data_IF_594016810442
#
_entry.id   IF_594016810442
#
_cell.length_a   1.000
_cell.length_b   1.000
_cell.length_c   1.000
_cell.angle_alpha   90.00
_cell.angle_beta   90.00
_cell.angle_gamma   90.00
#
_symmetry.space_group_name_H-M   'P 1'
#
loop_
_entity.id
_entity.type
_entity.pdbx_description
1 polymer ?
#
# COMPACT_ATOMS: atom_id res chain seq x y z
N UNK A 1 -1.24 -8.87 7.21
CA UNK A 1 -0.75 -8.99 5.94
C UNK A 1 -1.72 -9.31 4.85
N UNK A 2 -1.51 -8.36 3.03
CA UNK A 2 -2.44 -8.43 2.18
C UNK A 2 -1.75 -10.77 1.87
N UNK A 3 -3.07 -10.59 2.41
CA UNK A 3 -3.38 -12.53 2.02
C UNK A 3 -4.45 -12.53 0.92
N UNK A 4 -4.15 -13.47 -0.17
CA UNK A 4 -5.12 -14.01 -0.85
C UNK A 4 -6.11 -13.05 -1.54
N UNK A 5 -5.46 -11.59 -2.21
CA UNK A 5 -5.94 -10.49 -2.79
C UNK A 5 -6.63 -9.87 -2.51
N UNK A 6 -6.54 -9.81 -1.10
CA UNK A 6 -7.13 -8.83 -0.27
C UNK A 6 -6.37 -8.13 0.51
N UNK A 7 -6.66 -6.86 0.93
CA UNK A 7 -5.88 -6.33 2.01
C UNK A 7 -6.84 -6.44 3.44
N UNK A 8 -5.48 -7.00 4.22
CA UNK A 8 -5.90 -7.22 5.93
C UNK A 8 -6.77 -8.17 6.05
N UNK A 9 -6.57 -9.76 5.70
CA UNK A 9 -7.43 -10.77 5.49
C UNK A 9 -7.30 -11.22 6.67
N UNK A 10 -6.42 -10.96 8.05
CA UNK A 10 -6.58 -11.47 8.91
C UNK A 10 -7.53 -11.03 9.74
N UNK A 11 -8.32 -12.31 10.26
CA UNK A 11 -8.65 -12.06 11.80
C UNK A 11 -8.48 -11.61 13.16
N UNK A 12 -9.40 -10.61 13.65
CA UNK A 12 -8.86 -10.85 15.15
C UNK A 12 -8.24 -11.10 15.81
N UNK A 13 -6.89 -10.84 16.31
CA UNK A 13 -6.07 -11.76 17.12
C UNK A 13 -5.37 -12.73 16.35
N UNK A 14 -5.00 -12.31 15.14
CA UNK A 14 -3.72 -13.12 13.88
C UNK A 14 -2.43 -13.09 15.55
N UNK A 15 -2.24 -14.30 15.39
CA UNK A 15 -1.42 -14.65 17.03
C UNK A 15 -0.38 -13.62 16.50
N UNK A 16 0.38 -13.20 17.65
CA UNK A 16 1.43 -12.10 17.94
C UNK A 16 2.31 -13.33 17.87
N UNK A 17 3.02 -13.02 16.59
CA UNK A 17 4.64 -14.27 16.81
C UNK A 17 5.56 -13.10 17.65
N UNK A 18 6.63 -13.60 17.78
CA UNK A 18 7.57 -12.99 18.63
C UNK A 18 8.48 -12.76 17.49
N UNK A 19 9.02 -11.80 17.07
CA UNK A 19 10.07 -11.47 16.60
C UNK A 19 11.48 -13.33 16.87
N UNK A 20 12.13 -13.45 15.77
CA UNK A 20 13.07 -14.61 15.78
C UNK A 20 14.33 -13.94 16.77
N UNK A 21 14.45 -14.74 17.60
CA UNK A 21 16.07 -14.62 18.57
C UNK A 21 17.23 -14.72 17.27
N UNK A 22 17.16 -15.97 16.23
CA UNK A 22 18.19 -15.92 15.54
C UNK A 22 17.86 -15.64 13.70
N UNK A 23 18.50 -15.15 12.73
CA UNK A 23 18.58 -15.40 11.54
C UNK A 23 19.23 -16.27 11.26
N UNK A 24 18.73 -17.14 9.83
CA UNK A 24 19.29 -17.87 9.15
C UNK A 24 20.16 -17.07 7.80
N UNK A 25 21.16 -17.16 7.31
CA UNK A 25 21.85 -16.56 6.48
C UNK A 25 22.84 -17.34 5.97
N UNK A 26 23.24 -16.47 4.61
CA UNK A 26 24.60 -17.42 3.76
C UNK A 26 25.63 -16.08 4.41
N UNK A 27 25.71 -15.21 4.03
CA UNK A 27 26.59 -13.93 4.18
C UNK A 27 26.11 -13.07 5.29
N UNK A 28 26.58 -13.31 6.93
CA UNK A 28 26.02 -11.90 7.83
C UNK A 28 27.43 -10.78 7.94
N UNK A 29 27.12 -9.41 7.52
CA UNK A 29 27.87 -8.70 8.10
C UNK A 29 27.73 -7.85 9.50
N UNK A 30 28.76 -8.13 10.31
CA UNK A 30 28.66 -7.65 12.10
C UNK A 30 29.36 -6.54 11.70
N UNK A 31 30.17 -6.31 10.80
CA UNK A 31 31.34 -5.15 11.11
C UNK A 31 31.13 -4.16 9.67
N UNK A 32 31.54 -2.72 9.69
CA UNK A 32 31.58 -1.97 8.60
C UNK A 32 32.89 -3.08 6.94
N UNK A 33 31.72 -2.66 5.97
CA UNK A 33 32.37 -3.74 5.16
C UNK A 33 32.06 -3.17 3.98
N UNK A 34 32.65 -3.26 2.65
CA UNK A 34 32.39 -2.84 1.31
C UNK A 34 32.81 -3.75 0.27
N UNK A 35 31.79 -4.42 -0.69
CA UNK A 35 32.42 -5.75 -1.45
C UNK A 35 32.00 -4.84 -2.89
N UNK A 36 32.15 -5.05 -3.89
CA UNK A 36 32.12 -4.97 -5.17
C UNK A 36 32.02 -6.04 -6.42
N UNK A 37 31.18 -6.55 -6.87
CA UNK A 37 31.24 -7.03 -7.84
C UNK A 37 30.98 -8.26 -7.36
N UNK A 38 30.52 -8.94 -6.22
CA UNK A 38 29.92 -10.51 -5.63
C UNK A 38 28.88 -10.75 -5.59
N UNK A 39 28.58 -12.18 -5.57
CA UNK A 39 27.33 -12.92 -6.04
C UNK A 39 27.10 -13.21 -4.57
N UNK A 40 26.10 -13.28 -4.05
CA UNK A 40 25.23 -14.17 -2.83
C UNK A 40 23.92 -15.05 -3.35
N UNK A 41 24.23 -15.91 -3.01
CA UNK A 41 23.43 -17.39 -3.49
C UNK A 41 23.08 -18.42 -2.45
N UNK A 42 21.78 -17.92 -2.01
CA UNK A 42 20.59 -18.60 -0.97
C UNK A 42 20.09 -19.66 -1.19
N UNK A 43 20.20 -21.12 -1.08
CA UNK A 43 19.45 -22.20 -1.72
C UNK A 43 18.87 -22.52 -0.38
N UNK A 44 18.90 -22.25 1.15
CA UNK A 44 18.33 -22.59 2.61
C UNK A 44 17.37 -22.12 2.76
N UNK A 45 16.33 -23.20 3.46
CA UNK A 45 15.14 -22.48 4.01
C UNK A 45 15.29 -21.65 5.27
N UNK A 46 14.39 -20.82 4.61
CA UNK A 46 14.31 -19.33 5.79
C UNK A 46 15.30 -18.61 5.84
N UNK A 47 16.34 -18.93 4.91
CA UNK A 47 17.51 -18.45 4.72
C UNK A 47 17.42 -17.23 4.28
N UNK A 48 18.70 -16.17 4.47
CA UNK A 48 18.71 -15.17 3.93
C UNK A 48 20.26 -14.80 2.88
N UNK A 49 20.38 -13.99 1.95
CA UNK A 49 21.22 -14.30 1.52
C UNK A 49 22.19 -13.67 1.77
N UNK A 50 21.58 -12.26 2.11
CA UNK A 50 22.74 -11.49 3.13
C UNK A 50 22.12 -10.85 4.33
N UNK A 51 22.79 -10.86 4.98
CA UNK A 51 21.94 -10.30 6.64
C UNK A 51 22.86 -9.29 7.15
N UNK A 52 22.21 -7.69 7.38
CA UNK A 52 23.27 -6.69 8.12
C UNK A 52 22.50 -6.68 9.37
N UNK A 53 23.92 -6.36 10.07
CA UNK A 53 23.55 -6.60 11.82
C UNK A 53 24.13 -5.92 12.68
N UNK A 54 24.16 -5.75 13.91
CA UNK A 54 25.11 -5.43 15.07
C UNK A 54 25.49 -3.68 14.88
N UNK A 55 24.75 -3.34 14.08
CA UNK A 55 24.71 -1.78 13.09
C UNK A 55 26.10 -1.68 12.68
N UNK A 56 26.15 -2.79 11.91
CA UNK A 56 27.02 -2.59 10.75
C UNK A 56 26.77 -1.34 9.62
N UNK A 57 27.77 -0.88 9.01
CA UNK A 57 27.60 0.01 7.39
C UNK A 57 28.18 -0.63 6.60
N UNK A 58 27.01 -1.73 5.57
CA UNK A 58 27.78 -2.45 4.48
C UNK A 58 27.63 -1.77 3.35
N UNK A 59 28.31 -1.61 2.45
CA UNK A 59 28.15 -1.03 1.13
C UNK A 59 28.42 -2.46 0.28
N UNK A 60 27.81 -3.05 -0.85
CA UNK A 60 27.57 -3.50 -1.73
C UNK A 60 27.25 -2.88 -3.57
N UNK A 61 28.12 -2.93 -4.21
CA UNK A 61 28.11 -2.10 -5.58
C UNK A 61 28.41 -3.45 -6.77
N UNK A 62 27.70 -3.67 -7.76
CA UNK A 62 27.58 -3.98 -8.55
C UNK A 62 27.22 -5.94 -8.00
N UNK A 63 26.60 -5.66 -7.30
CA UNK A 63 26.43 -7.17 -6.75
C UNK A 63 24.86 -8.10 -7.60
N UNK A 64 25.54 -9.48 -6.80
CA UNK A 64 24.10 -10.13 -8.03
C UNK A 64 23.56 -11.08 -6.65
N UNK A 65 22.13 -11.09 -6.12
CA UNK A 65 21.56 -11.80 -5.10
C UNK A 65 20.74 -12.90 -5.66
N UNK A 66 20.83 -14.45 -5.48
CA UNK A 66 20.17 -15.19 -6.39
C UNK A 66 19.63 -15.70 -4.78
N UNK A 67 18.24 -15.78 -4.24
CA UNK A 67 17.33 -16.90 -2.89
C UNK A 67 16.67 -17.46 -4.03
N UNK A 68 16.95 -18.97 -3.81
CA UNK A 68 16.12 -19.74 -4.07
C UNK A 68 15.42 -21.00 -3.20
N UNK A 69 14.60 -21.44 -3.17
CA UNK A 69 13.82 -22.42 -2.11
C UNK A 69 12.11 -23.04 -2.37
N UNK A 70 12.87 -24.68 -2.02
CA UNK A 70 11.33 -24.90 -2.29
C UNK A 70 10.67 -25.02 -1.52
N UNK A 71 10.92 -24.85 -0.22
CA UNK A 71 10.52 -25.12 1.39
C UNK A 71 10.22 -24.07 2.13
N UNK A 72 10.54 -22.65 1.62
CA UNK A 72 10.67 -22.25 2.58
C UNK A 72 9.10 -21.65 3.05
N UNK A 73 8.81 -20.99 4.21
CA UNK A 73 7.79 -21.27 4.51
C UNK A 73 6.57 -20.19 4.30
N UNK A 74 7.44 -18.63 4.22
CA UNK A 74 6.91 -17.58 4.27
C UNK A 74 5.76 -16.72 4.86
N UNK A 75 4.90 -16.42 4.53
CA UNK A 75 3.55 -16.06 5.26
C UNK A 75 4.15 -15.03 6.40
N UNK A 76 3.63 -15.27 7.80
CA UNK A 76 3.79 -13.74 8.60
C UNK A 76 4.89 -13.89 9.54
N UNK A 77 6.18 -14.54 9.31
CA UNK A 77 7.41 -14.34 10.07
C UNK A 77 8.65 -13.43 8.70
N UNK A 78 7.98 -13.92 7.48
CA UNK A 78 8.55 -12.93 6.23
C UNK A 78 7.83 -11.69 6.41
N UNK A 79 6.63 -11.64 6.48
CA UNK A 79 6.02 -10.82 6.00
C UNK A 79 6.41 -9.62 7.64
N UNK A 80 6.58 -10.22 8.83
CA UNK A 80 6.62 -9.04 9.87
C UNK A 80 8.46 -8.67 10.18
N UNK A 81 9.04 -9.75 10.24
CA UNK A 81 10.32 -10.22 10.67
C UNK A 81 11.56 -9.81 9.65
N UNK A 82 10.71 -10.52 8.17
CA UNK A 82 12.09 -10.59 7.17
C UNK A 82 12.41 -11.63 7.41
N UNK A 83 12.01 -12.92 7.40
CA UNK A 83 12.80 -14.55 7.49
C UNK A 83 12.89 -14.72 6.22
N UNK A 84 14.22 -15.17 5.63
CA UNK A 84 14.36 -15.82 4.35
C UNK A 84 14.07 -14.66 3.38
N UNK A 85 14.07 -13.31 3.72
CA UNK A 85 14.83 -12.34 2.66
C UNK A 85 15.81 -12.12 2.22
N UNK A 86 15.84 -12.35 0.89
CA UNK A 86 16.88 -11.90 0.10
C UNK A 86 18.14 -11.22 1.05
N UNK A 87 17.88 -10.09 0.91
CA UNK A 87 18.89 -9.23 1.61
C UNK A 87 17.57 -8.57 2.99
N UNK A 88 18.81 -8.74 4.33
CA UNK A 88 17.87 -8.72 5.69
C UNK A 88 18.85 -7.65 6.22
N UNK A 89 18.32 -6.43 6.55
CA UNK A 89 18.80 -5.76 7.68
C UNK A 89 18.14 -5.64 8.56
N UNK A 90 18.68 -6.03 10.02
CA UNK A 90 17.93 -5.88 11.53
C UNK A 90 18.55 -4.69 12.59
N UNK A 91 20.26 -4.40 12.24
CA UNK A 91 20.76 -3.36 12.57
C UNK A 91 21.39 -2.98 12.05
N UNK A 92 21.68 -1.29 11.84
CA UNK A 92 22.65 -1.43 10.59
C UNK A 92 22.39 -0.49 9.73
N UNK A 93 22.64 -0.36 8.94
CA UNK A 93 22.66 0.43 7.39
C UNK A 93 23.36 -0.82 6.24
N UNK A 94 22.29 -0.57 5.21
CA UNK A 94 23.42 -1.67 3.77
C UNK A 94 22.64 -0.09 2.56
N UNK A 95 23.78 -0.22 2.08
CA UNK A 95 23.97 0.49 0.68
C UNK A 95 23.69 -0.59 -0.35
N UNK A 96 23.13 0.05 -0.97
CA UNK A 96 23.06 -1.53 -2.62
C UNK A 96 23.01 -0.36 -3.61
N UNK A 97 23.91 -0.62 -4.19
CA UNK A 97 23.88 0.65 -6.05
C UNK A 97 24.47 -0.47 -7.13
N UNK A 98 23.64 -0.53 -7.78
CA UNK A 98 24.26 -1.47 -8.59
C UNK A 98 23.73 -2.85 -9.08
N UNK A 99 22.87 -3.13 -8.51
CA UNK A 99 22.83 -4.87 -8.43
C UNK A 99 21.62 -5.50 -8.95
N UNK A 100 21.92 -6.26 -9.22
CA UNK A 100 20.52 -7.20 -9.78
C UNK A 100 20.13 -8.51 -7.97
N UNK A 101 19.11 -8.65 -8.00
CA UNK A 101 17.88 -8.87 -7.15
C UNK A 101 17.31 -9.93 -7.65
N UNK A 102 17.14 -11.75 -7.75
CA UNK A 102 16.52 -12.49 -8.05
C UNK A 102 16.06 -13.47 -6.85
N UNK A 103 14.81 -13.86 -6.63
CA UNK A 103 14.05 -14.85 -5.89
C UNK A 103 12.98 -15.52 -6.30
N UNK A 104 12.96 -16.62 -6.01
CA UNK A 104 11.77 -17.82 -6.28
C UNK A 104 11.34 -18.26 -4.84
N UNK A 105 11.58 -18.14 -3.68
CA UNK A 105 11.18 -18.95 -2.76
C UNK A 105 9.92 -18.02 -2.03
N UNK A 106 9.20 -18.89 -1.38
CA UNK A 106 8.14 -17.84 -0.48
C UNK A 106 8.81 -17.12 0.92
N UNK A 107 8.22 -15.71 1.27
CA UNK A 107 8.67 -15.27 2.34
C UNK A 107 9.84 -14.22 1.12
N UNK A 108 10.92 -14.64 0.37
CA UNK A 108 11.96 -13.56 0.05
C UNK A 108 11.81 -12.50 -0.61
N UNK A 109 11.42 -11.59 0.35
CA UNK A 109 11.28 -9.97 -0.11
C UNK A 109 13.04 -9.47 -0.80
N UNK A 110 12.53 -8.78 -2.06
CA UNK A 110 14.06 -8.41 -2.34
C UNK A 110 14.87 -8.07 -1.21
N UNK A 111 14.70 -6.93 -0.95
CA UNK A 111 15.64 -6.29 0.44
C UNK A 111 14.41 -5.59 1.60
N UNK A 112 14.49 -6.00 2.65
CA UNK A 112 14.51 -5.80 3.79
C UNK A 112 14.75 -5.11 4.77
N UNK A 113 13.91 -3.97 5.25
CA UNK A 113 14.65 -3.33 6.54
C UNK A 113 13.79 -3.33 7.89
N UNK A 114 14.05 -4.33 8.93
CA UNK A 114 13.68 -4.52 10.29
C UNK A 114 13.93 -3.44 11.62
N UNK A 115 13.05 -3.14 12.24
CA UNK A 115 13.32 -2.66 13.49
C UNK A 115 14.36 -1.35 13.07
N UNK A 116 15.83 -1.49 13.75
CA UNK A 116 17.04 -0.92 13.45
C UNK A 116 17.28 -0.59 12.17
N UNK A 117 17.17 -1.39 11.06
CA UNK A 117 17.70 -1.82 9.84
C UNK A 117 17.35 -0.44 9.15
N UNK A 118 18.23 0.03 8.19
CA UNK A 118 18.17 0.71 7.08
C UNK A 118 18.48 0.64 5.53
N UNK A 119 17.55 -0.15 4.62
CA UNK A 119 17.70 -0.09 3.42
C UNK A 119 18.11 0.81 2.34
N UNK A 120 19.56 1.48 1.81
CA UNK A 120 19.43 2.42 0.91
C UNK A 120 20.07 1.76 -0.21
N UNK A 121 18.94 2.03 -1.37
CA UNK A 121 19.03 0.78 -2.94
C UNK A 121 18.89 2.35 -3.83
N UNK A 122 19.59 1.68 -4.89
CA UNK A 122 19.77 2.66 -5.70
C UNK A 122 20.06 1.59 -7.41
N UNK A 123 19.67 2.26 -8.48
CA UNK A 123 19.87 1.60 -9.68
C UNK A 123 19.93 -0.40 -9.66
N UNK A 124 19.05 -0.43 -9.22
CA UNK A 124 18.75 -2.12 -8.69
C UNK A 124 17.50 -2.71 -9.51
N UNK A 125 17.51 -3.63 -9.95
CA UNK A 125 16.95 -4.45 -10.64
C UNK A 125 16.53 -5.87 -9.60
N UNK A 126 14.61 -5.83 -9.20
CA UNK A 126 14.52 -6.45 -8.59
C UNK A 126 13.67 -7.46 -9.16
N UNK A 127 13.73 -8.65 -8.71
CA UNK A 127 12.24 -10.15 -9.59
C UNK A 127 11.84 -10.86 -8.12
N UNK A 128 10.87 -11.30 -8.08
CA UNK A 128 10.23 -12.16 -7.42
C UNK A 128 9.33 -12.11 -7.67
N UNK A 129 9.23 -14.13 -7.33
CA UNK A 129 8.39 -14.97 -7.81
C UNK A 129 7.51 -15.90 -6.97
N UNK A 130 8.22 -15.96 -5.43
CA UNK A 130 7.29 -16.42 -4.15
C UNK A 130 6.30 -15.78 -3.85
N UNK A 131 5.65 -16.42 -3.07
CA UNK A 131 4.47 -15.56 -2.30
C UNK A 131 4.88 -15.13 -1.37
N UNK A 132 4.55 -13.86 -0.48
CA UNK A 132 4.64 -12.96 0.57
C UNK A 132 6.08 -12.65 0.39
N UNK A 133 6.43 -12.44 -1.08
CA UNK A 133 7.53 -12.10 -1.11
C UNK A 133 7.67 -10.69 -1.70
N UNK A 134 7.49 -9.66 -1.56
CA UNK A 134 7.52 -8.06 -1.26
C UNK A 134 8.95 -7.45 -2.40
N UNK A 135 8.74 -6.87 -2.91
CA UNK A 135 10.07 -5.86 -3.64
C UNK A 135 11.10 -5.30 -2.85
N UNK A 136 10.53 -4.33 -2.49
CA UNK A 136 11.56 -3.07 -1.32
C UNK A 136 10.23 -3.81 0.03
N UNK A 137 10.68 -3.95 1.50
CA UNK A 137 9.83 -3.96 2.83
C UNK A 137 10.76 -3.22 3.96
N UNK A 138 9.96 -2.79 4.25
CA UNK A 138 10.03 -2.40 5.88
C UNK A 138 8.95 -2.91 6.92
N UNK A 139 9.36 -3.19 7.90
CA UNK A 139 8.31 -3.54 8.75
C UNK A 139 9.39 -3.18 10.28
N UNK A 140 8.31 -3.28 11.66
CA UNK A 140 9.04 -3.07 12.83
C UNK A 140 9.91 -1.59 13.33
N UNK A 141 9.46 -0.61 12.81
CA UNK A 141 10.23 0.37 12.99
C UNK A 141 11.32 0.72 11.34
N UNK A 142 11.78 -0.02 10.33
CA UNK A 142 12.49 -0.50 9.60
C UNK A 142 12.62 1.03 8.45
N UNK A 143 13.72 1.20 8.06
CA UNK A 143 13.91 2.54 6.88
C UNK A 143 14.17 2.32 5.88
N UNK A 144 13.34 2.50 4.44
CA UNK A 144 14.23 2.44 3.23
C UNK A 144 14.31 3.35 2.11
N UNK A 145 15.26 3.86 1.69
CA UNK A 145 15.52 4.87 0.64
C UNK A 145 15.81 4.17 -0.54
N UNK A 146 15.24 4.12 -1.56
CA UNK A 146 14.73 3.53 -2.85
C UNK A 146 15.32 4.66 -3.52
N UNK A 147 16.20 4.53 -5.15
CA UNK A 147 16.24 5.38 -6.25
C UNK A 147 16.77 4.73 -7.30
N UNK A 148 15.57 5.04 -8.59
CA UNK A 148 15.88 4.29 -9.54
C UNK A 148 15.90 2.98 -9.46
N UNK A 149 14.64 1.73 -9.21
CA UNK A 149 14.88 0.54 -9.10
C UNK A 149 13.98 0.15 -10.08
N UNK A 150 13.96 -1.21 -10.69
CA UNK A 150 13.00 -1.58 -11.52
C UNK A 150 12.77 -2.85 -10.41
N UNK A 151 11.50 -2.67 -10.29
CA UNK A 151 10.91 -4.16 -9.41
C UNK A 151 9.58 -4.79 -9.91
N UNK A 152 9.70 -5.86 -10.31
CA UNK A 152 8.70 -6.77 -10.58
C UNK A 152 8.80 -8.13 -9.45
N UNK A 153 6.88 -7.79 -9.09
CA UNK A 153 6.84 -9.15 -7.74
C UNK A 153 6.09 -9.84 -8.98
N UNK A 154 5.60 -11.06 -8.80
CA UNK A 154 4.65 -12.01 -9.49
C UNK A 154 4.18 -13.03 -8.15
N UNK A 155 4.42 -13.13 -7.03
CA UNK A 155 3.81 -14.11 -6.07
C UNK A 155 2.48 -13.39 -5.67
N UNK A 156 1.64 -14.22 -4.89
CA UNK A 156 0.33 -13.50 -4.02
C UNK A 156 0.75 -13.05 -2.52
N UNK A 157 0.40 -11.94 -2.56
CA UNK A 157 0.72 -10.85 -1.25
C UNK A 157 2.16 -10.93 -1.46
N UNK A 158 2.95 -10.25 -2.42
CA UNK A 158 3.91 -9.67 -2.60
C UNK A 158 3.93 -7.87 -3.17
N UNK A 159 3.36 -7.22 -2.75
CA UNK A 159 3.64 -6.26 -3.29
C UNK A 159 4.59 -5.42 -3.69
N UNK A 160 4.97 -4.96 -4.60
CA UNK A 160 5.81 -4.12 -5.10
C UNK A 160 6.75 -3.44 -4.17
N UNK A 161 6.12 -2.15 -3.14
CA UNK A 161 6.57 -1.48 -2.23
C UNK A 161 5.70 -1.87 -0.91
N UNK A 162 5.89 -2.67 -0.09
CA UNK A 162 5.58 -3.14 1.32
C UNK A 162 6.04 -2.73 2.22
N UNK A 163 5.03 -2.33 3.31
CA UNK A 163 4.93 -2.34 4.62
C UNK A 163 4.71 -3.34 5.73
N UNK A 164 4.71 -3.66 6.86
CA UNK A 164 4.13 -4.10 7.93
C UNK A 164 4.34 -3.84 9.26
N UNK A 165 3.82 -4.85 10.43
CA UNK A 165 3.44 -4.38 11.42
C UNK A 165 4.87 -3.54 12.42
N UNK A 166 4.76 -2.76 12.98
CA UNK A 166 5.61 -1.72 13.44
C UNK A 166 5.65 -0.60 12.17
N UNK A 167 5.32 -0.72 11.23
CA UNK A 167 5.30 0.40 10.38
C UNK A 167 7.17 0.62 10.01
N UNK A 168 7.28 1.99 9.82
CA UNK A 168 8.51 2.34 9.44
C UNK A 168 8.38 3.70 8.41
N UNK A 169 9.49 3.66 7.59
CA UNK A 169 9.73 4.48 6.90
C UNK A 169 10.07 4.78 5.36
N UNK A 170 9.51 4.94 4.47
CA UNK A 170 9.82 4.73 2.76
C UNK A 170 9.77 5.94 2.39
N UNK A 171 11.12 6.09 1.52
CA UNK A 171 11.29 7.24 0.70
C UNK A 171 11.92 6.31 -1.03
N UNK A 172 10.85 6.90 -1.72
CA UNK A 172 11.12 6.41 -2.81
C UNK A 172 11.03 7.42 -4.19
N UNK A 173 12.53 7.06 -4.70
CA UNK A 173 12.58 7.98 -5.88
C UNK A 173 12.86 7.99 -7.50
N UNK A 174 11.81 7.77 -8.20
CA UNK A 174 11.89 7.25 -9.51
C UNK A 174 12.02 5.71 -9.76
N UNK A 175 12.07 5.24 -11.03
CA UNK A 175 12.00 3.98 -11.44
C UNK A 175 10.67 3.40 -11.22
N UNK A 176 10.49 2.40 -11.76
CA UNK A 176 9.46 1.23 -12.12
C UNK A 176 9.23 0.23 -10.93
N UNK A 177 7.72 -0.46 -10.53
CA UNK A 177 7.74 -1.04 -9.57
C UNK A 177 6.10 -1.35 -10.01
N UNK A 178 6.34 -2.86 -10.38
CA UNK A 178 5.08 -3.69 -11.14
C UNK A 178 4.96 -5.00 -9.88
N UNK A 179 3.40 -4.88 -10.02
CA UNK A 179 3.36 -6.02 -9.02
C UNK A 179 1.88 -6.65 -10.13
N UNK A 180 2.38 -8.37 -10.32
CA UNK A 180 1.54 -8.86 -11.49
C UNK A 180 0.81 -10.01 -10.24
N UNK A 181 0.97 -10.65 -9.10
CA UNK A 181 0.06 -11.63 -8.69
C UNK A 181 -1.26 -11.11 -8.19
N UNK A 182 -1.82 -12.08 -7.42
CA UNK A 182 -3.07 -12.00 -7.07
C UNK A 182 -2.75 -11.15 -5.55
N UNK A 183 -3.56 -10.11 -4.85
CA UNK A 183 -3.62 -9.69 -3.61
C UNK A 183 -1.97 -9.27 -3.84
N UNK A 184 -1.61 -8.29 -4.40
CA UNK A 184 -0.25 -7.68 -4.43
C UNK A 184 -0.43 -6.31 -5.23
N UNK A 185 -0.69 -5.23 -3.96
CA UNK A 185 -0.85 -3.98 -4.68
C UNK A 185 0.60 -4.03 -5.22
N UNK A 186 0.26 -2.46 -5.64
CA UNK A 186 1.60 -1.54 -6.34
C UNK A 186 2.32 -1.20 -4.82
N UNK A 187 1.73 -0.55 -4.21
CA UNK A 187 1.55 -0.38 -2.60
C UNK A 187 0.95 -0.67 -1.56
N UNK A 188 1.73 -1.25 -1.03
CA UNK A 188 0.83 -1.86 0.76
C UNK A 188 1.29 -1.07 1.64
N UNK A 189 0.85 -0.10 2.45
CA UNK A 189 1.23 0.80 3.02
C UNK A 189 0.50 0.53 4.58
N UNK A 190 1.41 0.10 5.38
CA UNK A 190 1.25 0.31 7.13
C UNK A 190 2.22 1.07 7.90
N UNK A 191 2.94 1.72 6.91
CA UNK A 191 3.83 2.72 7.74
C UNK A 191 3.62 4.51 6.73
N UNK A 192 4.72 5.34 6.97
CA UNK A 192 4.92 6.63 6.29
C UNK A 192 5.45 6.11 5.10
N UNK A 193 5.05 6.55 3.78
CA UNK A 193 5.33 6.27 2.58
C UNK A 193 5.03 7.40 1.73
N UNK A 194 6.36 7.52 1.35
CA UNK A 194 6.53 8.19 0.02
C UNK A 194 7.19 8.20 -1.06
N UNK A 195 6.71 8.45 -2.46
CA UNK A 195 7.23 8.06 -3.54
C UNK A 195 6.82 9.00 -4.61
N UNK A 196 7.81 9.48 -5.62
CA UNK A 196 7.95 10.09 -6.37
C UNK A 196 8.71 10.64 -7.59
N UNK A 197 8.10 10.39 -8.64
CA UNK A 197 8.83 10.49 -10.10
C UNK A 197 8.74 9.15 -10.52
N UNK A 198 7.70 7.79 -10.46
CA UNK A 198 7.96 6.69 -10.55
C UNK A 198 6.09 6.11 -11.00
N UNK A 199 6.59 4.88 -11.57
CA UNK A 199 5.45 4.08 -11.88
C UNK A 199 5.45 3.36 -11.39
N UNK A 200 4.14 3.01 -11.10
CA UNK A 200 3.17 2.01 -10.01
C UNK A 200 2.32 1.08 -10.43
N UNK A 201 2.46 -0.29 -10.83
CA UNK A 201 1.13 -0.78 -11.52
C UNK A 201 1.20 -2.05 -10.78
N UNK A 202 0.21 -2.41 -10.51
CA UNK A 202 -0.79 -3.59 -9.90
C UNK A 202 -1.85 -4.25 -11.24
N UNK A 203 -0.69 -5.22 -11.76
CA UNK A 203 -1.76 -6.21 -12.88
C UNK A 203 -2.58 -6.94 -12.72
N UNK A 204 -2.84 -7.39 -10.98
CA UNK A 204 -4.14 -8.61 -10.64
C UNK A 204 -4.73 -7.91 -9.58
N UNK A 205 -4.19 -6.74 -9.20
CA UNK A 205 -4.72 -6.12 -7.52
C UNK A 205 -5.10 -4.82 -7.83
N UNK A 206 -5.80 -4.21 -6.41
CA UNK A 206 -5.57 -2.64 -6.39
C UNK A 206 -4.30 -1.84 -6.76
N UNK A 207 -4.26 -0.33 -7.08
CA UNK A 207 -3.01 -0.15 -7.03
C UNK A 207 -2.03 -0.14 -5.49
N UNK A 208 -3.72 0.74 -4.75
CA UNK A 208 -2.96 1.15 -3.32
C UNK A 208 -3.76 0.00 -2.31
N UNK A 209 -3.48 -0.01 -1.10
CA UNK A 209 -3.82 -0.64 0.03
C UNK A 209 -3.24 0.97 1.46
N UNK A 210 -4.06 0.93 2.52
CA UNK A 210 -3.79 1.55 3.12
C UNK A 210 -4.14 1.37 4.73
N UNK A 211 -3.51 1.15 5.54
CA UNK A 211 -4.45 0.40 6.72
C UNK A 211 -4.31 1.57 8.00
N UNK A 212 -5.22 2.03 8.11
CA UNK A 212 -5.13 2.50 10.00
C UNK A 212 -4.05 3.95 9.87
N UNK A 213 -3.31 3.77 11.32
CA UNK A 213 -2.28 4.88 11.51
C UNK A 213 -1.15 5.46 10.29
N UNK A 214 -1.52 5.54 8.77
CA UNK A 214 -0.49 5.11 7.86
C UNK A 214 -0.29 6.17 6.79
N UNK A 215 0.45 6.50 6.16
CA UNK A 215 0.06 7.68 5.38
C UNK A 215 0.85 7.30 4.39
N UNK A 216 0.48 7.87 2.84
CA UNK A 216 1.22 7.09 1.40
C UNK A 216 1.16 9.07 0.69
N UNK A 217 1.94 9.45 0.15
CA UNK A 217 2.07 10.25 -0.47
C UNK A 217 2.91 10.27 -2.04
N UNK A 218 2.09 10.68 -2.94
CA UNK A 218 2.69 10.39 -4.06
C UNK A 218 2.58 11.90 -5.18
N UNK A 219 4.06 11.93 -5.77
CA UNK A 219 3.76 12.87 -6.57
C UNK A 219 4.70 12.71 -7.75
N UNK A 220 4.05 13.61 -8.80
CA UNK A 220 4.52 13.04 -9.87
C UNK A 220 4.34 11.25 -9.96
N UNK A 221 3.94 10.53 -10.04
CA UNK A 221 3.45 9.11 -10.12
C UNK A 221 2.94 8.65 -11.25
N UNK A 222 2.73 7.60 -11.97
CA UNK A 222 2.01 6.78 -12.79
C UNK A 222 1.91 6.16 -12.17
N UNK A 223 0.17 5.80 -11.46
CA UNK A 223 -0.32 5.00 -10.72
C UNK A 223 -1.47 3.69 -11.88
N UNK A 224 -1.08 2.36 -11.07
CA UNK A 224 -2.56 1.54 -12.39
C UNK A 224 -2.92 1.00 -11.60
N UNK A 225 -4.08 0.71 -11.21
CA UNK A 225 -4.72 -1.09 -11.23
C UNK A 225 -5.52 -1.71 -11.67
N UNK A 226 -6.03 -2.89 -11.24
CA UNK A 226 -6.53 -3.79 -11.53
C UNK A 226 -6.99 -5.24 -10.74
N UNK A 227 -8.03 -4.75 -10.11
CA UNK A 227 -7.97 -5.44 -9.05
C UNK A 227 -9.22 -6.61 -9.56
N UNK A 228 -9.03 -7.79 -8.95
CA UNK A 228 -9.90 -9.11 -9.52
C UNK A 228 -10.80 -9.44 -8.53
N UNK A 229 -11.91 -9.58 -9.21
CA UNK A 229 -13.37 -10.40 -8.96
C UNK A 229 -13.06 -10.93 -7.11
N UNK A 230 -13.20 -10.87 -6.35
CA UNK A 230 -13.87 -11.90 -5.17
C UNK A 230 -14.59 -11.48 -4.43
N UNK A 231 -15.60 -12.63 -4.01
CA UNK A 231 -16.20 -12.37 -3.19
C UNK A 231 -16.51 -12.30 -1.70
N UNK A 232 -15.38 -12.09 -1.15
CA UNK A 232 -15.27 -11.19 -0.12
C UNK A 232 -15.09 -9.42 -0.17
N UNK A 233 -14.83 -9.61 -1.09
CA UNK A 233 -14.85 -8.11 -1.49
C UNK A 233 -16.38 -7.46 -1.74
N UNK A 234 -16.76 -6.17 -0.89
CA UNK A 234 -18.12 -5.85 -1.43
C UNK A 234 -18.23 -4.96 -2.79
N UNK A 235 -16.81 -4.58 -3.49
CA UNK A 235 -16.91 -4.03 -4.71
C UNK A 235 -15.81 -3.51 -5.08
N UNK A 236 -15.40 -3.47 -6.24
CA UNK A 236 -14.04 -3.30 -6.78
C UNK A 236 -13.36 -1.64 -6.57
N UNK A 237 -11.94 -1.71 -6.39
CA UNK A 237 -12.00 -0.37 -5.73
C UNK A 237 -10.06 -0.61 -6.52
N UNK A 238 -9.24 1.03 -6.49
CA UNK A 238 -8.33 0.92 -7.06
C UNK A 238 -7.62 1.64 -5.93
N UNK A 239 -7.86 2.25 -4.87
CA UNK A 239 -7.14 2.47 -3.93
C UNK A 239 -8.62 2.69 -2.61
N UNK A 240 -7.88 1.81 -1.58
CA UNK A 240 -8.77 1.60 -0.28
C UNK A 240 -7.60 2.04 0.84
N UNK A 241 -8.34 2.82 1.80
CA UNK A 241 -8.16 3.17 3.10
C UNK A 241 -9.17 3.02 3.84
N UNK A 242 -8.54 1.88 4.80
CA UNK A 242 -9.35 1.64 5.74
C UNK A 242 -8.96 0.53 7.11
N UNK A 243 -9.28 0.02 8.55
CA UNK A 243 -8.98 -0.96 9.28
C UNK A 243 -9.24 -2.08 8.98
N UNK A 244 -8.65 -3.26 9.18
CA UNK A 244 -8.89 -4.06 8.83
C UNK A 244 -9.39 -4.90 10.35
N UNK A 245 -8.13 -4.48 11.43
CA UNK A 245 -8.61 -4.40 12.97
C UNK A 245 -8.12 -6.16 13.13
N UNK A 246 -7.05 -6.55 12.42
CA UNK A 246 -5.82 -7.58 12.48
C UNK A 246 -4.89 -7.36 13.88
N UNK A 247 -4.81 -5.97 13.88
CA UNK A 247 -3.40 -5.68 13.84
C UNK A 247 -1.62 -5.42 13.47
N UNK A 248 -2.51 -5.56 11.74
CA UNK A 248 -1.56 -5.37 10.95
C UNK A 248 -0.99 -3.68 11.10
N UNK A 249 -1.89 -2.95 11.50
CA UNK A 249 -1.76 -1.68 11.65
C UNK A 249 -2.40 -0.71 13.10
N UNK A 250 -2.10 0.40 13.63
CA UNK A 250 -2.50 0.59 14.95
C UNK A 250 -4.12 1.75 14.00
N UNK A 251 -4.61 1.53 15.06
CA UNK A 251 -6.03 2.39 14.57
C UNK A 251 -5.54 3.90 14.81
N UNK A 252 -6.37 4.37 13.50
CA UNK A 252 -5.86 5.89 13.57
C UNK A 252 -6.30 6.39 12.14
N UNK A 253 -6.26 8.12 11.86
CA UNK A 253 -6.02 8.43 10.37
C UNK A 253 -5.58 7.53 9.17
N UNK A 254 -6.08 7.05 8.43
CA UNK A 254 -5.30 6.91 7.15
C UNK A 254 -5.22 8.16 6.16
N UNK A 255 -4.10 7.78 5.45
CA UNK A 255 -3.90 9.43 4.45
C UNK A 255 -3.36 9.01 2.95
N UNK A 256 -3.89 9.20 2.03
CA UNK A 256 -3.66 9.65 0.57
C UNK A 256 -3.74 10.62 0.36
N UNK A 257 -2.30 11.06 -0.38
CA UNK A 257 -2.43 12.08 -1.10
C UNK A 257 -0.94 11.68 -2.57
N UNK A 258 -2.35 13.10 -3.22
CA UNK A 258 -1.67 12.54 -4.73
C UNK A 258 -1.64 14.14 -5.53
N UNK A 259 -0.31 14.59 -5.67
CA UNK A 259 -0.21 16.07 -6.97
C UNK A 259 0.46 15.14 -8.32
N UNK A 260 0.04 15.92 -9.09
CA UNK A 260 0.27 15.33 -10.48
C UNK A 260 0.44 13.92 -10.63
N UNK A 261 1.19 13.77 -11.93
CA UNK A 261 1.17 12.17 -12.43
C UNK A 261 -0.51 11.92 -13.43
N UNK A 262 -0.54 9.97 -12.99
CA UNK A 262 -2.20 9.78 -13.30
C UNK A 262 -2.39 8.96 -12.71
N UNK A 263 -3.53 8.90 -12.41
CA UNK A 263 -4.45 7.65 -11.89
C UNK A 263 -5.21 6.67 -13.06
N UNK A 264 -4.94 5.85 -13.07
CA UNK A 264 -5.60 4.64 -14.52
C UNK A 264 -6.57 3.61 -13.06
N UNK A 265 -7.45 3.34 -13.35
CA UNK A 265 -8.08 2.64 -12.72
C UNK A 265 -8.56 1.28 -13.66
N UNK A 266 -8.52 0.45 -13.80
CA UNK A 266 -8.83 -0.73 -15.63
C UNK A 266 -10.04 -1.34 -14.99
N UNK A 267 -10.21 -1.65 -13.43
CA UNK A 267 -11.66 -2.13 -13.33
C UNK A 267 -12.38 -1.47 -12.18
N UNK A 268 -13.59 -1.40 -12.30
CA UNK A 268 -14.54 -1.01 -10.50
C UNK A 268 -13.89 0.75 -10.06
N UNK A 269 -14.45 1.12 -9.19
CA UNK A 269 -14.48 2.50 -8.67
C UNK A 269 -13.16 2.58 -8.30
N UNK A 270 -12.76 4.14 -7.94
CA UNK A 270 -11.51 4.59 -7.61
C UNK A 270 -11.05 4.36 -6.51
N UNK A 271 -11.60 5.14 -5.55
CA UNK A 271 -11.70 5.54 -4.44
C UNK A 271 -12.68 4.45 -3.19
N UNK A 272 -12.05 4.21 -2.27
CA UNK A 272 -12.84 3.35 -1.18
C UNK A 272 -12.56 3.48 0.18
N UNK A 273 -13.15 3.84 1.14
CA UNK A 273 -12.97 4.19 2.68
C UNK A 273 -13.92 3.68 3.47
N UNK A 274 -13.72 2.48 4.55
CA UNK A 274 -14.64 2.18 5.77
C UNK A 274 -13.71 1.35 6.41
N UNK A 275 -14.41 1.14 7.79
CA UNK A 275 -13.91 1.27 9.17
C UNK A 275 -12.66 2.06 9.48
N UNK A 276 -12.83 3.28 9.24
CA UNK A 276 -11.21 4.18 9.25
C UNK A 276 -11.79 5.29 9.73
N UNK A 277 -10.94 6.74 9.91
CA UNK A 277 -10.88 7.67 9.66
C UNK A 277 -9.65 7.92 8.27
N UNK A 278 -10.09 8.55 7.67
CA UNK A 278 -9.47 8.98 6.48
C UNK A 278 -8.90 10.19 6.36
N UNK A 279 -8.26 10.66 5.35
CA UNK A 279 -8.08 11.75 4.49
C UNK A 279 -7.33 11.37 3.19
N UNK A 280 -7.96 12.36 2.23
CA UNK A 280 -7.29 12.30 0.67
C UNK A 280 -7.30 13.58 0.60
N UNK A 281 -6.24 13.68 -0.19
CA UNK A 281 -5.68 15.05 -0.95
C UNK A 281 -5.37 14.69 -2.26
N UNK A 282 -5.79 15.15 -3.38
CA UNK A 282 -5.90 15.30 -5.08
C UNK A 282 -5.44 16.65 -5.45
N UNK A 283 -4.28 16.98 -6.46
CA UNK A 283 -3.68 17.97 -6.79
C UNK A 283 -3.58 17.51 -8.55
N UNK A 284 -3.96 17.60 -9.60
CA UNK A 284 -3.22 17.95 -10.86
C UNK A 284 -3.26 16.20 -11.25
N UNK A 285 -4.23 15.78 -10.78
CA UNK A 285 -3.87 13.76 -10.93
C UNK A 285 -4.74 14.46 -12.27
N UNK A 286 -4.06 13.41 -13.34
CA UNK A 286 -4.85 13.09 -14.48
C UNK A 286 -4.94 11.71 -14.46
N UNK A 287 -6.57 11.38 -14.24
CA UNK A 287 -7.79 10.44 -13.92
C UNK A 287 -8.32 9.16 -14.93
N UNK A 288 -7.17 8.26 -15.49
CA UNK A 288 -8.76 7.26 -16.39
C UNK A 288 -9.11 6.42 -15.97
N UNK A 289 -10.57 6.18 -15.78
CA UNK A 289 -11.38 5.62 -15.65
C UNK A 289 -12.00 4.03 -16.70
N UNK A 290 -12.08 2.97 -15.74
CA UNK A 290 -12.91 1.62 -16.04
C UNK A 290 -14.35 2.76 -16.71
N UNK A 291 -14.34 1.46 -18.09
CA UNK A 291 -15.63 1.25 -18.28
C UNK A 291 -16.60 0.72 -17.20
N UNK A 292 -15.85 0.14 -16.18
CA UNK A 292 -16.65 -0.66 -15.44
C UNK A 292 -16.31 -0.04 -13.83
N UNK A 293 -16.45 1.68 -13.76
CA UNK A 293 -16.70 2.50 -13.27
C UNK A 293 -17.77 2.77 -12.24
N UNK A 294 -17.91 2.11 -10.92
CA UNK A 294 -19.49 2.44 -10.10
C UNK A 294 -19.09 3.64 -9.33
N UNK A 295 -18.23 4.13 -9.00
CA UNK A 295 -17.77 5.17 -8.47
C UNK A 295 -16.38 5.81 -8.04
N UNK A 296 -16.41 6.93 -8.13
CA UNK A 296 -15.09 8.16 -7.85
C UNK A 296 -14.94 7.74 -6.37
N UNK A 297 -15.45 7.71 -5.20
CA UNK A 297 -15.26 7.65 -4.12
C UNK A 297 -16.49 7.08 -3.47
N UNK A 298 -16.50 6.03 -2.70
CA UNK A 298 -17.32 5.54 -1.66
C UNK A 298 -16.53 5.20 -0.16
N UNK A 299 -17.46 5.87 0.37
CA UNK A 299 -17.26 6.45 2.21
C UNK A 299 -18.38 6.25 2.77
N UNK A 300 -18.59 4.69 3.04
CA UNK A 300 -19.63 3.49 3.62
C UNK A 300 -18.80 2.84 4.75
N UNK A 301 -19.61 2.01 5.57
CA UNK A 301 -19.52 0.87 6.19
C UNK A 301 -19.34 -0.18 5.05
N UNK A 302 -19.33 -1.65 5.54
CA UNK A 302 -18.81 -2.79 4.71
C UNK A 302 -19.74 -3.44 5.23
N UNK A 303 -20.04 -4.76 4.13
CA UNK A 303 -21.06 -6.02 4.36
C UNK A 303 -20.01 -7.02 6.06
N UNK A 304 -18.77 -6.91 6.52
CA UNK A 304 -18.20 -7.27 7.05
C UNK A 304 -17.88 -8.60 6.66
N UNK A 305 -17.66 -8.95 5.73
CA UNK A 305 -17.29 -10.41 4.63
C UNK A 305 -15.72 -10.67 5.37
N UNK A 306 -14.75 -9.45 5.18
CA UNK A 306 -13.23 -9.84 5.89
C UNK A 306 -13.07 -9.12 7.22
N UNK A 307 -14.14 -8.82 8.14
CA UNK A 307 -13.65 -8.81 9.43
C UNK A 307 -13.51 -7.53 9.98
N UNK A 308 -13.79 -6.84 9.08
CA UNK A 308 -13.54 -5.00 9.11
C UNK A 308 -14.70 -4.62 10.06
N UNK A 309 -14.15 -4.41 11.33
CA UNK A 309 -14.84 -3.77 12.06
C UNK A 309 -15.78 -4.48 12.36
N UNK A 310 -17.43 -3.97 12.80
CA UNK A 310 -18.90 -4.32 13.28
C UNK A 310 -19.63 -3.96 12.22
N UNK A 311 -20.43 -5.13 11.61
CA UNK A 311 -21.55 -4.71 11.01
C UNK A 311 -22.40 -3.60 10.97
N UNK A 312 -22.86 -2.75 10.35
CA UNK A 312 -23.48 -1.25 11.14
C UNK A 312 -22.60 -0.80 11.47
N UNK A 313 -21.94 -0.66 11.60
CA UNK A 313 -20.76 0.34 13.14
C UNK A 313 -19.65 0.62 12.16
N UNK A 314 -19.11 0.19 10.99
CA UNK A 314 -17.65 0.06 10.51
C UNK A 314 -17.89 1.38 9.13
N UNK A 315 -18.56 2.47 9.34
CA UNK A 315 -18.38 3.50 8.65
C UNK A 315 -16.92 3.75 8.53
N UNK A 316 -16.91 5.06 7.86
CA UNK A 316 -15.80 5.79 7.63
C UNK A 316 -15.57 7.28 7.93
N UNK A 317 -14.88 7.40 8.69
CA UNK A 317 -14.80 9.06 9.20
C UNK A 317 -13.82 10.05 7.68
N UNK A 318 -14.15 10.73 6.75
CA UNK A 318 -13.46 11.06 5.55
C UNK A 318 -13.21 12.56 5.68
N UNK A 319 -12.04 12.92 5.03
CA UNK A 319 -11.92 14.24 4.49
C UNK A 319 -11.40 14.50 3.42
N UNK A 320 -12.31 14.50 2.30
CA UNK A 320 -11.56 14.53 0.98
C UNK A 320 -11.69 16.41 0.01
N UNK A 321 -10.19 16.33 0.06
CA UNK A 321 -9.69 17.61 -0.40
C UNK A 321 -9.56 17.79 -1.89
N UNK A 322 -10.33 18.08 -2.75
CA UNK A 322 -9.68 18.48 -3.95
C UNK A 322 -9.20 19.97 -4.49
N UNK A 323 -8.27 19.88 -5.28
CA UNK A 323 -7.23 21.15 -5.32
C UNK A 323 -6.76 21.24 -6.70
N UNK A 324 -7.49 22.19 -7.49
CA UNK A 324 -7.21 22.29 -8.98
C UNK A 324 -7.56 20.97 -9.51
N UNK A 325 -8.09 20.18 -9.65
CA UNK A 325 -8.85 18.93 -9.55
C UNK A 325 -10.08 18.72 -10.79
N UNK A 326 -9.55 17.96 -11.33
CA UNK A 326 -10.63 17.77 -12.43
C UNK A 326 -11.43 16.21 -11.89
N UNK A 327 -12.57 15.65 -11.63
CA UNK A 327 -13.29 14.12 -11.18
C UNK A 327 -14.56 14.39 -11.62
N UNK A 328 -14.94 13.11 -11.90
CA UNK A 328 -15.57 12.30 -12.69
C UNK A 328 -16.69 11.51 -12.72
N UNK A 329 -17.53 11.32 -11.68
CA UNK A 329 -18.48 9.86 -11.44
C UNK A 329 -18.54 10.08 -9.76
N UNK A 330 -19.50 9.03 -9.39
CA UNK A 330 -20.50 8.97 -8.62
C UNK A 330 -19.82 8.88 -7.27
N UNK A 331 -20.51 9.63 -6.03
CA UNK A 331 -19.38 9.91 -4.83
C UNK A 331 -20.87 9.22 -4.06
N UNK A 332 -20.68 8.00 -2.64
CA UNK A 332 -20.92 7.50 -2.68
C UNK A 332 -20.92 7.52 -0.88
N UNK A 333 -21.94 7.77 -0.05
CA UNK A 333 -21.71 7.92 1.33
C UNK A 333 -22.86 7.45 2.23
N UNK A 334 -23.44 7.28 3.13
CA UNK A 334 -23.74 6.71 4.56
C UNK A 334 -24.26 6.98 5.59
N UNK A 335 -25.30 6.71 6.18
CA UNK A 335 -25.54 7.27 7.28
C UNK A 335 -24.57 7.00 8.75
N UNK A 336 -23.57 6.02 8.50
CA UNK A 336 -22.64 5.44 9.89
C UNK A 336 -21.08 6.28 9.82
N UNK A 337 -21.48 6.75 8.13
CA UNK A 337 -20.27 7.41 7.60
C UNK A 337 -19.77 9.06 8.01
N UNK A 338 -19.63 9.61 7.78
CA UNK A 338 -19.37 11.13 8.14
C UNK A 338 -17.90 11.84 6.78
N UNK A 339 -18.68 12.06 5.96
CA UNK A 339 -18.05 12.83 4.85
C UNK A 339 -17.82 14.43 4.52
N UNK A 340 -16.73 14.78 4.87
CA UNK A 340 -15.85 16.33 4.62
C UNK A 340 -15.51 16.00 2.81
N UNK A 341 -16.40 16.81 1.96
CA UNK A 341 -15.78 16.99 0.13
C UNK A 341 -15.76 18.43 0.26
N UNK A 342 -14.56 18.77 0.18
CA UNK A 342 -13.95 20.01 0.00
C UNK A 342 -13.29 20.27 -1.86
N UNK A 343 -13.98 21.07 -2.14
CA UNK A 343 -13.77 21.60 -3.66
C UNK A 343 -12.65 22.61 -3.66
N UNK A 344 -11.27 23.08 -4.50
CA UNK A 344 -11.14 23.71 -3.79
C UNK A 344 -10.05 24.45 -5.03
N UNK A 345 -10.04 25.60 -5.95
CA UNK A 345 -8.68 26.05 -6.42
C UNK A 345 -8.81 25.90 -7.84
N UNK A 346 -10.35 26.05 -8.26
CA UNK A 346 -10.98 25.47 -9.49
C UNK A 346 -11.38 24.42 -9.54
N UNK A 347 -11.19 23.52 -8.76
CA UNK A 347 -11.67 21.87 -9.11
C UNK A 347 -13.16 22.03 -9.59
N UNK A 348 -13.43 20.83 -10.39
CA UNK A 348 -14.42 20.36 -10.94
C UNK A 348 -14.51 19.21 -10.76
N UNK A 349 -16.17 18.98 -9.85
CA UNK A 349 -17.04 17.52 -9.56
C UNK A 349 -18.13 17.45 -10.68
N UNK A 350 -17.86 16.18 -11.43
CA UNK A 350 -19.31 16.19 -13.06
C UNK A 350 -19.52 14.48 -12.21
N UNK A 351 -20.51 14.98 -11.34
CA UNK A 351 -21.16 13.34 -11.15
C UNK A 351 -22.74 13.69 -9.74
N UNK A 352 -22.72 12.20 -9.38
CA UNK A 352 -24.26 12.66 -8.26
C UNK A 352 -23.35 12.32 -7.15
N UNK A 353 -24.09 12.87 -6.29
CA UNK A 353 -23.79 12.32 -5.01
C UNK A 353 -25.12 11.34 -4.06
N UNK A 354 -24.68 10.22 -3.73
CA UNK A 354 -25.56 9.17 -3.19
C UNK A 354 -25.17 9.09 -2.25
N UNK A 355 -26.80 8.76 -1.06
CA UNK A 355 -26.72 8.11 0.00
C UNK A 355 -26.74 6.53 -0.45
N UNK A 356 -25.98 6.13 0.19
CA UNK A 356 -26.25 4.36 -0.13
C UNK A 356 -25.90 3.62 1.49
N UNK A 357 -27.17 3.34 1.65
CA UNK A 357 -27.49 2.59 2.98
C UNK A 357 -27.05 1.05 3.10
N UNK A 358 -26.86 0.70 1.78
CA UNK A 358 -26.88 -0.67 1.86
C UNK A 358 -26.11 -1.77 3.14
N UNK A 359 -24.85 -1.04 3.78
CA UNK A 359 -23.94 -1.44 4.84
C UNK A 359 -23.86 -0.52 6.23
N UNK A 360 -25.16 -0.17 6.30
CA UNK A 360 -25.40 0.86 7.53
C UNK A 360 -26.20 0.43 8.63
N UNK A 361 -26.60 -1.16 8.41
CA UNK A 361 -27.25 -1.11 9.34
C UNK A 361 -28.56 -0.39 9.63
N UNK A 362 -29.00 -0.39 11.26
CA UNK A 362 -29.56 0.50 11.32
C UNK A 362 -30.04 2.07 11.35
N UNK A 363 -28.53 2.38 10.69
CA UNK A 363 -28.29 3.52 10.54
C UNK A 363 -27.93 4.26 11.32
N UNK A 364 -27.24 5.52 11.33
CA UNK A 364 -26.31 6.34 12.27
C UNK A 364 -27.05 8.14 11.57
N UNK A 365 -26.05 8.71 12.93
CA UNK A 365 -26.62 10.41 12.41
C UNK A 365 -25.18 10.79 11.80
N UNK A 366 -24.47 9.90 10.40
CA UNK A 366 -23.55 10.62 9.83
C UNK A 366 -23.82 11.72 9.05
N UNK A 367 -23.01 12.20 8.53
CA UNK A 367 -23.02 13.29 7.31
C UNK A 367 -22.52 13.57 6.03
N UNK A 368 -23.04 14.39 5.10
CA UNK A 368 -22.21 14.63 3.96
C UNK A 368 -22.07 16.02 3.57
N UNK A 369 -20.69 16.80 4.04
CA UNK A 369 -20.85 17.82 4.26
C UNK A 369 -20.16 18.99 2.82
N UNK A 370 -20.46 19.14 1.73
CA UNK A 370 -19.90 19.66 0.69
C UNK A 370 -19.50 21.29 0.79
N UNK A 371 -18.63 21.47 0.42
CA UNK A 371 -17.83 22.62 0.42
C UNK A 371 -17.25 23.35 -0.70
N UNK A 372 -17.74 24.26 -1.33
CA UNK A 372 -16.96 24.64 -2.93
C UNK A 372 -16.81 26.18 -2.97
N UNK A 373 -15.55 26.46 -2.70
CA UNK A 373 -14.89 27.63 -2.95
C UNK A 373 -15.14 28.41 -4.31
N UNK A 374 -14.87 29.66 -4.17
CA UNK A 374 -15.63 30.71 -5.39
C UNK A 374 -14.72 30.21 -6.85
N UNK A 375 -13.58 29.73 -7.21
CA UNK A 375 -13.21 29.02 -7.80
C UNK A 375 -13.57 27.72 -8.60
N UNK A 376 -13.95 27.01 -7.69
CA UNK A 376 -14.52 25.26 -8.25
C UNK A 376 -16.21 25.27 -8.32
N UNK A 377 -16.72 24.01 -8.70
CA UNK A 377 -17.62 23.77 -9.33
C UNK A 377 -18.19 22.37 -9.21
N UNK A 378 -19.48 22.17 -8.78
CA UNK A 378 -20.00 20.92 -9.09
C UNK A 378 -21.51 20.44 -10.08
N UNK A 379 -20.79 20.19 -10.76
CA UNK A 379 -21.97 19.71 -12.03
C UNK A 379 -22.77 18.42 -11.68
N UNK A 380 -24.19 18.54 -11.55
CA UNK A 380 -24.65 17.93 -10.73
C UNK A 380 -25.39 16.76 -11.62
N UNK A 381 -25.03 15.54 -12.23
CA UNK A 381 -25.45 14.98 -13.04
C UNK A 381 -26.72 13.78 -12.87
N UNK A 382 -27.27 14.17 -11.81
CA UNK A 382 -28.20 13.00 -11.56
C UNK A 382 -28.81 13.58 -9.61
N UNK A 383 -30.16 12.38 -9.34
CA UNK A 383 -30.14 12.92 -8.22
C UNK A 383 -28.97 12.60 -6.74
N UNK A 384 -29.04 14.17 -5.87
CA UNK A 384 -28.37 13.70 -5.48
C UNK A 384 -28.25 14.20 -4.12
N UNK A 385 -27.93 13.56 -3.00
CA UNK A 385 -28.38 13.81 -1.31
C UNK A 385 -27.30 14.32 -0.83
N UNK A 386 -26.98 15.38 -0.23
CA UNK A 386 -26.08 15.99 1.25
C UNK A 386 -26.61 16.71 2.05
N UNK A 387 -26.28 16.38 3.13
CA UNK A 387 -26.32 16.93 4.21
C UNK A 387 -26.11 18.55 4.52
N UNK A 388 -25.38 18.73 4.17
CA UNK A 388 -25.25 20.37 3.56
C UNK A 388 -24.11 20.72 2.45
N UNK A 389 -24.29 21.95 2.24
CA UNK A 389 -23.84 22.12 0.89
C UNK A 389 -23.44 24.22 1.07
N UNK A 390 -21.90 24.47 1.10
CA UNK A 390 -21.86 25.89 1.47
C UNK A 390 -21.00 26.09 -0.38
N UNK A 391 -21.51 26.76 -0.51
CA UNK A 391 -20.53 28.19 -1.62
C UNK A 391 -20.19 29.07 -1.31
N UNK A 392 -18.49 28.94 -1.40
CA UNK A 392 -18.41 30.36 -1.06
C UNK A 392 -18.25 31.47 -1.78
#
# INVERSE_FOLDING_TARGET
>A
GPENGAPGAGGPGGGAQSAPTFYSSVKEFTSDTEETGQSYISEGTDESAVLVSNGANVTLKDFTVNRTSEDSKGGDSSSFYGVGASILVTDGTVDLKGGTITSDADGAAGAFAYDKGTVNISDTAITTTGNTAGGIHAAGGGTVNAENLTVHTSGESSAAIRSDRGGGTMRVKGGSYTSSGTGSPAVYCTADIEVEDAKLTAENSEAVCIEGLNSLSLTNCDLSGHIQENEQNDCDWTVILYQSMSGDSEVGESNFSMEGGSLTSLNGGLFYTTNTESSFYLKHVDITYSPSNDFFLKCTGNANKRGWGESGKNGADCTFTADEQEMSGAILWDSISNLKLNLTNGTILTGSILQDETNAGDGGNGTCDVTIDALSAWTVTGNSTVSSLICK
#
